data_IF_585400374372
#
_entry.id   IF_585400374372
#
_cell.length_a   1.000
_cell.length_b   1.000
_cell.length_c   1.000
_cell.angle_alpha   90.00
_cell.angle_beta   90.00
_cell.angle_gamma   90.00
#
_symmetry.space_group_name_H-M   'P 1'
#
loop_
_entity.id
_entity.type
_entity.pdbx_description
1 polymer ?
#
# COMPACT_ATOMS: atom_id res chain seq x y z
N UNK A 1 -8.85 0.99 7.25
CA UNK A 1 -9.43 1.80 7.05
C UNK A 1 -10.69 1.86 6.98
N UNK A 2 -11.56 2.98 6.87
CA UNK A 2 -13.54 2.41 7.43
C UNK A 2 -13.80 3.66 5.71
N UNK A 3 -14.23 3.49 4.80
CA UNK A 3 -14.84 3.57 3.62
C UNK A 3 -16.00 3.45 3.52
N UNK A 4 -17.44 4.56 3.08
CA UNK A 4 -18.40 4.65 2.75
C UNK A 4 -18.82 3.61 1.20
N UNK A 5 -19.67 3.08 0.94
CA UNK A 5 -20.36 2.85 -0.21
C UNK A 5 -20.21 3.97 -0.92
N UNK A 6 -20.04 3.77 -2.65
CA UNK A 6 -20.10 5.21 -3.37
C UNK A 6 -19.23 6.08 -2.82
N UNK A 7 -18.21 6.34 -2.67
CA UNK A 7 -17.08 6.80 -2.18
C UNK A 7 -15.79 6.63 -2.41
N UNK A 8 -14.94 7.66 -2.59
CA UNK A 8 -13.49 7.56 -2.47
C UNK A 8 -12.77 8.25 -1.05
N UNK A 9 -11.43 7.67 -1.08
CA UNK A 9 -10.84 8.46 0.30
C UNK A 9 -9.47 8.42 0.34
N UNK A 10 -8.31 9.13 0.13
CA UNK A 10 -6.97 8.96 0.84
C UNK A 10 -6.29 8.48 2.04
N UNK A 11 -5.63 7.45 1.91
CA UNK A 11 -5.06 7.23 3.48
C UNK A 11 -3.34 7.16 3.34
N UNK A 12 -2.74 7.50 4.19
CA UNK A 12 -1.39 6.93 4.38
C UNK A 12 -1.15 5.26 4.20
N UNK A 13 -0.72 4.54 3.07
CA UNK A 13 -0.60 2.89 3.56
C UNK A 13 0.45 2.38 4.39
N UNK A 14 1.68 3.15 4.05
CA UNK A 14 3.15 2.58 4.51
C UNK A 14 4.01 3.80 4.57
N UNK A 15 4.54 3.80 6.06
CA UNK A 15 5.57 5.02 6.05
C UNK A 15 6.86 3.50 6.10
N UNK A 16 8.08 3.62 5.55
CA UNK A 16 9.22 3.41 5.22
C UNK A 16 10.28 4.24 5.83
N UNK A 17 10.76 3.61 6.43
CA UNK A 17 11.95 4.59 6.77
C UNK A 17 13.35 3.61 6.33
N UNK A 18 14.23 4.88 5.73
CA UNK A 18 15.85 3.73 5.31
C UNK A 18 16.44 4.16 6.73
N UNK A 19 17.00 2.70 7.47
CA UNK A 19 18.01 2.82 8.50
C UNK A 19 18.84 2.09 7.68
N UNK A 20 19.51 1.88 6.84
CA UNK A 20 20.71 1.41 6.39
C UNK A 20 21.88 1.72 6.75
N UNK A 21 22.79 1.34 6.93
CA UNK A 21 24.08 1.64 7.81
C UNK A 21 24.73 2.41 5.90
N UNK A 22 26.12 3.14 6.64
CA UNK A 22 26.96 3.87 5.41
C UNK A 22 26.42 4.73 4.50
N UNK A 23 25.23 5.34 5.35
CA UNK A 23 24.62 6.31 4.34
C UNK A 23 24.03 6.17 2.95
N UNK A 24 23.43 4.84 3.00
CA UNK A 24 23.23 4.09 1.99
C UNK A 24 21.53 4.51 1.33
N UNK A 25 21.71 4.98 0.07
CA UNK A 25 19.79 5.06 -0.70
C UNK A 25 19.47 3.96 -0.70
N UNK A 26 17.75 3.96 -0.50
CA UNK A 26 17.36 2.28 -0.81
C UNK A 26 16.19 2.56 -2.18
N UNK A 27 16.00 1.92 -2.75
CA UNK A 27 15.19 1.85 -3.91
C UNK A 27 13.61 1.19 -3.21
N UNK A 28 12.99 1.79 -3.45
CA UNK A 28 11.50 1.14 -2.66
C UNK A 28 10.31 0.81 -3.50
N UNK A 29 9.45 -0.10 -3.89
CA UNK A 29 8.44 -0.64 -4.55
C UNK A 29 7.75 -1.37 -3.54
N UNK A 30 6.50 -1.20 -3.87
CA UNK A 30 4.94 -2.20 -3.57
C UNK A 30 4.47 -3.12 -4.48
N UNK A 31 4.33 -4.27 -3.80
CA UNK A 31 3.24 -5.14 -4.34
C UNK A 31 2.09 -5.34 -3.52
N UNK A 32 0.70 -4.88 -3.43
CA UNK A 32 -0.46 -5.09 -3.00
C UNK A 32 -0.86 -6.54 -3.94
N UNK A 33 -1.69 -7.46 -3.36
CA UNK A 33 -2.50 -8.12 -3.81
C UNK A 33 -4.30 -7.79 -4.03
N UNK A 34 -4.47 -7.16 -4.89
CA UNK A 34 -5.60 -6.74 -5.16
C UNK A 34 -7.37 -8.12 -5.53
N UNK A 35 -6.69 -9.78 -5.55
CA UNK A 35 -7.30 -10.30 -5.53
C UNK A 35 -8.53 -10.58 -5.01
N UNK A 36 -8.88 -10.40 -3.71
CA UNK A 36 -9.28 -10.15 -3.03
C UNK A 36 -10.76 -9.09 -2.98
N UNK A 37 -10.37 -8.39 -3.46
CA UNK A 37 -11.08 -7.04 -3.81
C UNK A 37 -12.67 -7.23 -4.44
N UNK A 38 -13.70 -6.79 -4.05
CA UNK A 38 -15.08 -6.65 -4.82
C UNK A 38 -14.83 -5.88 -6.34
N UNK A 39 -15.35 -5.94 -7.58
CA UNK A 39 -15.21 -5.98 -9.09
C UNK A 39 -15.60 -4.49 -8.96
N UNK A 40 -16.32 -3.86 -7.93
CA UNK A 40 -16.88 -2.30 -7.77
C UNK A 40 -16.18 -1.64 -6.57
N UNK A 41 -15.04 -2.46 -6.26
CA UNK A 41 -13.68 -1.46 -5.85
C UNK A 41 -12.14 -1.52 -6.28
N UNK A 42 -12.21 -0.08 -6.92
CA UNK A 42 -10.53 0.30 -7.33
C UNK A 42 -10.26 0.93 -6.07
N UNK A 43 -8.63 -0.09 -6.56
CA UNK A 43 -7.48 0.49 -5.00
C UNK A 43 -5.90 0.88 -5.88
N UNK A 44 -5.34 1.94 -5.24
CA UNK A 44 -4.08 2.08 -5.67
C UNK A 44 -3.32 2.58 -4.72
N UNK A 45 -2.19 2.32 -4.77
CA UNK A 45 -0.93 2.00 -3.88
C UNK A 45 0.38 3.27 -4.51
N UNK A 46 0.18 4.30 -4.85
CA UNK A 46 1.46 5.17 -4.91
C UNK A 46 2.38 4.39 -4.81
N UNK A 47 3.08 4.47 -6.83
CA UNK A 47 4.34 3.55 -6.84
C UNK A 47 4.44 2.48 -6.73
N UNK A 48 3.18 1.75 -6.98
CA UNK A 48 3.10 0.38 -7.09
C UNK A 48 3.16 -0.41 -8.44
N UNK A 49 3.32 -1.34 -8.72
CA UNK A 49 3.73 -2.33 -9.69
C UNK A 49 4.97 -2.19 -10.17
N UNK A 50 5.92 -2.23 -9.38
CA UNK A 50 7.58 -1.68 -9.94
C UNK A 50 8.05 -0.51 -9.76
N UNK A 51 7.40 0.30 -9.63
CA UNK A 51 7.73 1.56 -10.17
C UNK A 51 8.09 1.67 -8.73
N UNK A 52 9.41 2.64 -8.62
CA UNK A 52 10.48 2.28 -7.39
C UNK A 52 10.17 3.92 -6.95
N UNK A 53 10.59 4.07 -5.32
CA UNK A 53 10.92 5.14 -4.53
C UNK A 53 12.16 5.28 -4.03
N UNK A 54 13.01 6.40 -4.65
CA UNK A 54 14.10 6.64 -3.53
C UNK A 54 13.68 6.89 -2.13
N UNK A 55 14.88 6.11 -1.21
CA UNK A 55 14.32 7.14 0.04
C UNK A 55 16.09 6.99 0.53
N UNK A 56 16.15 8.26 0.95
CA UNK A 56 17.51 8.48 1.19
C UNK A 56 17.99 7.83 2.60
N UNK A 57 19.43 7.32 2.84
CA UNK A 57 20.10 7.41 4.24
C UNK A 57 19.23 8.03 5.55
N UNK A 58 18.33 7.44 6.02
CA UNK A 58 17.78 8.20 7.40
C UNK A 58 16.96 9.11 7.56
N UNK A 59 16.06 9.03 6.22
CA UNK A 59 15.04 9.64 5.73
C UNK A 59 13.74 8.94 5.53
N UNK A 60 12.66 8.93 5.56
CA UNK A 60 11.69 8.28 5.23
C UNK A 60 10.16 9.12 4.23
N UNK A 61 9.61 7.77 3.54
CA UNK A 61 9.24 8.07 3.27
C UNK A 61 7.22 7.63 3.52
N UNK A 62 6.39 8.27 3.37
CA UNK A 62 5.15 7.74 3.40
C UNK A 62 4.36 7.50 2.09
N UNK A 63 4.04 6.38 1.85
CA UNK A 63 3.34 5.45 0.51
C UNK A 63 1.68 5.79 0.63
N UNK A 64 1.09 6.88 -0.43
CA UNK A 64 -0.34 7.01 -0.18
C UNK A 64 -1.13 6.09 -0.63
N UNK A 65 -2.30 5.79 -0.12
CA UNK A 65 -3.26 4.99 -1.34
C UNK A 65 -4.32 6.15 -1.32
N UNK A 66 -4.87 5.46 -2.67
CA UNK A 66 -5.91 5.71 -3.20
C UNK A 66 -7.34 4.55 -3.12
N UNK A 67 -8.35 4.44 -2.56
CA UNK A 67 -9.75 3.44 -3.00
C UNK A 67 -11.01 4.57 -3.47
N UNK A 68 -11.37 4.19 -4.15
CA UNK A 68 -12.88 4.70 -4.87
C UNK A 68 -13.83 3.16 -4.60
N UNK A 69 -14.59 3.14 -3.69
CA UNK A 69 -15.52 2.20 -3.45
C UNK A 69 -17.14 2.45 -4.69
N UNK A 70 -17.87 1.38 -5.34
CA UNK A 70 -18.98 1.68 -5.78
C UNK A 70 -20.52 1.27 -4.89
N UNK A 71 -21.21 0.03 -5.50
CA UNK A 71 -22.02 -0.46 -4.50
C UNK A 71 -21.48 -1.72 -4.28
N UNK A 72 -20.94 -1.50 -3.27
CA UNK A 72 -20.46 -3.54 -2.93
C UNK A 72 -20.86 -3.43 -1.27
N UNK A 73 -21.51 -4.70 -1.11
CA UNK A 73 -21.66 -5.31 0.56
C UNK A 73 -20.74 -4.77 1.28
N UNK A 74 -21.55 -4.66 2.67
CA UNK A 74 -20.62 -4.19 3.96
C UNK A 74 -19.60 -5.46 4.15
N UNK A 75 -18.33 -4.94 4.31
CA UNK A 75 -17.42 -5.84 4.65
C UNK A 75 -16.14 -5.48 4.81
N UNK A 76 -15.15 -6.46 5.58
CA UNK A 76 -13.41 -6.13 5.56
C UNK A 76 -13.13 -7.28 4.45
N UNK A 77 -12.28 -6.61 4.13
CA UNK A 77 -11.15 -6.64 2.99
C UNK A 77 -9.70 -6.86 3.37
N UNK A 78 -9.23 -8.18 2.97
CA UNK A 78 -7.35 -7.74 4.00
C UNK A 78 -6.57 -7.83 2.55
N UNK A 79 -5.94 -6.95 2.21
CA UNK A 79 -5.18 -6.87 1.06
C UNK A 79 -3.36 -6.61 1.25
N UNK A 80 -2.89 -7.90 1.29
CA UNK A 80 -1.51 -7.96 1.71
C UNK A 80 -1.01 -7.07 0.14
N UNK A 81 0.31 -6.73 1.17
CA UNK A 81 1.57 -6.06 0.25
C UNK A 81 2.69 -6.86 1.18
N UNK A 82 3.54 -7.05 -0.44
CA UNK A 82 4.55 -7.51 -0.86
C UNK A 82 5.51 -6.31 -0.62
N UNK A 83 6.64 -5.74 -0.23
CA UNK A 83 7.46 -4.68 0.04
C UNK A 83 9.09 -5.05 -0.59
N UNK A 84 9.52 -5.05 -1.48
CA UNK A 84 11.02 -4.84 -2.38
C UNK A 84 11.84 -4.07 -1.91
N UNK A 85 12.96 -3.51 -1.37
CA UNK A 85 13.93 -3.11 -1.17
C UNK A 85 14.82 -3.42 -1.77
N UNK A 86 15.91 -2.47 -2.63
CA UNK A 86 17.38 -2.83 -2.96
C UNK A 86 18.29 -1.34 -3.05
N UNK A 87 19.40 -1.88 -1.68
CA UNK A 87 20.68 -1.11 -2.38
C UNK A 87 22.15 -1.51 -3.27
N UNK A 88 22.98 -0.46 -2.80
CA UNK A 88 24.40 -1.19 -3.22
C UNK A 88 24.62 -2.22 -2.51
N UNK A 89 24.59 -2.88 -3.21
CA UNK A 89 25.40 -4.29 -2.09
C UNK A 89 24.06 -5.23 -1.54
N UNK A 90 23.24 -4.80 -1.87
CA UNK A 90 21.94 -5.70 -1.42
C UNK A 90 20.37 -5.90 -1.49
N UNK A 91 19.80 -6.76 -1.78
CA UNK A 91 18.47 -6.82 -1.57
C UNK A 91 17.52 -6.95 -0.58
N UNK A 92 16.28 -7.39 -0.44
CA UNK A 92 15.41 -7.44 0.59
C UNK A 92 13.75 -7.94 -0.03
N UNK A 93 12.99 -8.76 0.48
CA UNK A 93 11.66 -9.04 0.06
C UNK A 93 11.47 -8.43 1.63
N UNK A 94 10.14 -7.60 1.55
CA UNK A 94 9.71 -7.39 3.44
C UNK A 94 8.48 -8.02 3.23
N UNK A 95 7.95 -9.04 4.10
CA UNK A 95 6.57 -9.27 4.53
C UNK A 95 6.16 -7.64 5.53
N UNK A 96 5.32 -6.84 4.97
CA UNK A 96 4.18 -6.07 5.73
C UNK A 96 3.00 -6.46 6.23
N UNK A 97 2.36 -5.54 7.41
CA UNK A 97 1.10 -5.75 7.39
C UNK A 97 0.38 -5.59 6.30
N UNK A 98 -1.11 -5.94 6.31
CA UNK A 98 -1.57 -6.07 5.02
C UNK A 98 -2.38 -5.05 5.54
N UNK A 99 -2.95 -4.25 4.03
CA UNK A 99 -4.15 -2.97 4.50
C UNK A 99 -5.48 -3.89 4.98
N UNK A 100 -5.53 -3.55 6.14
CA UNK A 100 -7.75 -3.42 6.35
C UNK A 100 -8.77 -2.50 5.90
N UNK A 101 -9.11 -2.83 4.49
CA UNK A 101 -9.81 -1.92 4.18
C UNK A 101 -11.29 -2.72 4.55
N UNK A 102 -12.34 -1.41 5.49
CA UNK A 102 -13.78 -1.97 5.80
C UNK A 102 -14.74 -0.74 4.86
N UNK A 103 -15.68 -1.83 4.42
CA UNK A 103 -16.67 -1.01 3.43
C UNK A 103 -17.91 -1.12 4.66
N UNK A 104 -18.16 0.34 4.77
CA UNK A 104 -19.66 0.76 5.58
C UNK A 104 -20.90 1.15 4.10
N UNK A 105 -22.08 1.14 5.18
CA UNK A 105 -23.05 0.86 4.10
C UNK A 105 -23.82 1.06 2.80
N UNK A 106 -23.06 -0.18 2.56
CA UNK A 106 -23.35 -1.13 1.76
C UNK A 106 -24.75 -1.67 1.66
N UNK A 107 -25.70 -2.17 0.24
CA UNK A 107 -26.73 -2.57 1.22
C UNK A 107 -26.44 -4.28 0.90
N UNK A 108 -27.00 -5.31 2.24
CA UNK A 108 -27.28 -6.60 2.10
C UNK A 108 -28.07 -7.08 1.38
#
# INVERSE_FOLDING_TARGET
MEVAANSETDFDALTVRNYLNEMKDAWIWLQPDYSNLPNDVDMFVEKEDGVEKMIASGEEYTFSDHVTVGEVESGEYIIPVTMYARWEGGDAVISTCPIKLIITGGRR
#
